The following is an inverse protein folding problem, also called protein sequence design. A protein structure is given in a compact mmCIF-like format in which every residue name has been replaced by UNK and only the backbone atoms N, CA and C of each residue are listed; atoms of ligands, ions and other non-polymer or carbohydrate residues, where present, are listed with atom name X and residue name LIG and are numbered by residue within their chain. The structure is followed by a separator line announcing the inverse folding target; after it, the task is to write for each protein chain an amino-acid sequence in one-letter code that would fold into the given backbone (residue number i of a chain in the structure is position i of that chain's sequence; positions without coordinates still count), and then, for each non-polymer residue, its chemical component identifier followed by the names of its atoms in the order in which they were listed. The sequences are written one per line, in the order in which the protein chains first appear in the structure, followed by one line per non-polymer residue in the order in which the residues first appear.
data_IF_903840646853
#
_entry.id   IF_903840646853
#
_cell.length_a   1.000
_cell.length_b   1.000
_cell.length_c   1.000
_cell.angle_alpha   90.00
_cell.angle_beta   90.00
_cell.angle_gamma   90.00
#
_symmetry.space_group_name_H-M   'P 1'
#
loop_
_entity.id
_entity.type
_entity.pdbx_description
1 polymer ?
#
# COMPACT_ATOMS: atom_id res chain seq x y z
N UNK A 1 44.83 33.83 -45.23
CA UNK A 1 44.39 32.72 -45.06
C UNK A 1 43.53 32.81 -43.75
N UNK A 2 44.29 32.03 -42.28
CA UNK A 2 43.99 32.60 -41.25
C UNK A 2 42.51 33.61 -41.24
N UNK A 3 43.00 34.99 -41.36
CA UNK A 3 42.19 35.50 -40.76
C UNK A 3 40.50 35.72 -41.49
N UNK A 4 40.19 35.27 -42.43
CA UNK A 4 39.33 34.71 -43.32
C UNK A 4 38.61 33.60 -42.63
N UNK A 5 39.69 32.80 -42.25
CA UNK A 5 38.78 31.15 -41.77
C UNK A 5 38.18 31.50 -40.05
N UNK A 6 38.71 32.18 -39.42
CA UNK A 6 38.20 32.99 -38.00
C UNK A 6 37.02 34.08 -38.04
N UNK A 7 36.97 34.41 -39.41
CA UNK A 7 35.90 35.13 -39.47
C UNK A 7 34.70 34.12 -39.50
N UNK A 8 35.08 32.99 -40.76
CA UNK A 8 33.52 32.53 -41.14
C UNK A 8 33.48 31.75 -39.93
N UNK A 9 34.60 31.04 -38.90
CA UNK A 9 34.04 30.28 -37.94
C UNK A 9 33.67 30.75 -37.07
N UNK A 10 33.95 32.13 -36.38
CA UNK A 10 33.25 33.04 -35.45
C UNK A 10 31.73 33.22 -36.15
N UNK A 11 31.57 33.45 -37.41
CA UNK A 11 29.81 33.79 -37.54
C UNK A 11 29.22 32.39 -38.02
N UNK A 12 29.86 31.34 -38.19
CA UNK A 12 29.27 30.14 -37.88
C UNK A 12 29.03 29.93 -36.35
N UNK A 13 29.68 30.73 -35.16
CA UNK A 13 29.57 30.25 -33.86
C UNK A 13 28.72 31.06 -33.22
N UNK A 14 28.54 32.35 -33.81
CA UNK A 14 27.20 33.49 -33.47
C UNK A 14 26.10 32.74 -34.02
N UNK A 15 26.10 32.47 -35.44
CA UNK A 15 24.21 32.16 -35.77
C UNK A 15 23.71 30.30 -35.38
N UNK A 16 24.94 29.55 -34.34
CA UNK A 16 24.74 28.68 -34.05
C UNK A 16 23.80 28.99 -32.45
N UNK A 17 24.74 29.64 -31.39
CA UNK A 17 24.10 30.48 -30.59
C UNK A 17 22.81 31.10 -30.34
N UNK A 18 22.52 32.16 -31.69
CA UNK A 18 21.63 32.55 -32.07
C UNK A 18 20.37 31.82 -32.41
N UNK A 19 20.74 30.55 -32.92
CA UNK A 19 19.80 29.59 -33.34
C UNK A 19 18.98 28.46 -31.98
N UNK A 20 20.18 28.70 -30.82
CA UNK A 20 20.21 27.63 -30.13
C UNK A 20 19.30 28.69 -28.61
N UNK A 21 19.66 29.97 -28.75
CA UNK A 21 18.65 30.88 -27.92
C UNK A 21 17.53 30.95 -28.53
N UNK A 22 17.13 31.05 -29.65
CA UNK A 22 15.47 31.07 -30.51
C UNK A 22 14.90 29.69 -29.91
N UNK A 23 15.68 28.88 -29.87
CA UNK A 23 14.77 27.58 -29.88
C UNK A 23 14.69 27.32 -28.30
N UNK A 24 15.85 28.08 -27.31
CA UNK A 24 15.41 28.12 -25.97
C UNK A 24 14.40 29.15 -25.63
N UNK A 25 14.05 30.28 -26.30
CA UNK A 25 13.02 31.24 -26.59
C UNK A 25 11.59 30.79 -26.58
N UNK A 26 11.54 29.91 -27.96
CA UNK A 26 10.49 29.38 -28.34
C UNK A 26 9.94 28.39 -27.20
N UNK A 27 11.01 27.50 -27.07
CA UNK A 27 10.54 26.43 -25.90
C UNK A 27 10.05 26.92 -24.43
N UNK A 28 10.66 27.85 -23.54
CA UNK A 28 10.35 28.48 -22.87
C UNK A 28 9.25 29.13 -22.52
N UNK A 29 8.42 29.69 -23.96
CA UNK A 29 7.26 30.07 -24.42
C UNK A 29 6.25 28.86 -25.17
N UNK A 30 6.79 27.95 -25.11
CA UNK A 30 6.01 26.44 -25.37
C UNK A 30 4.64 25.88 -24.74
N UNK A 31 3.12 26.44 -25.04
CA UNK A 31 2.13 25.82 -24.11
C UNK A 31 2.76 24.89 -23.23
N UNK A 32 2.15 24.52 -22.33
CA UNK A 32 1.68 23.53 -21.01
C UNK A 32 0.42 22.44 -21.86
N UNK A 33 0.46 21.79 -22.40
CA UNK A 33 -0.67 20.35 -22.57
C UNK A 33 -2.38 20.99 -21.72
N UNK A 34 -2.98 20.90 -21.76
CA UNK A 34 -4.09 21.07 -21.05
C UNK A 34 -4.24 20.13 -20.50
N UNK A 35 -3.78 18.52 -20.85
CA UNK A 35 -4.30 17.46 -19.76
C UNK A 35 -3.09 17.85 -18.26
N UNK A 36 -2.22 18.24 -18.81
CA UNK A 36 -0.99 18.21 -17.56
C UNK A 36 -1.40 19.32 -16.63
N UNK A 37 -2.34 20.28 -17.45
CA UNK A 37 -2.69 21.68 -16.24
C UNK A 37 -4.14 21.31 -15.95
N UNK A 38 -4.83 20.34 -16.21
CA UNK A 38 -6.12 19.61 -15.50
C UNK A 38 -5.54 18.98 -14.42
N UNK A 39 -4.49 17.66 -14.92
CA UNK A 39 -3.73 17.30 -13.77
C UNK A 39 -3.22 17.52 -12.88
N UNK A 40 -2.33 18.98 -13.06
CA UNK A 40 -1.48 19.68 -12.05
C UNK A 40 -2.90 20.31 -11.41
N UNK A 41 -4.06 21.02 -11.80
CA UNK A 41 -4.87 21.89 -11.32
C UNK A 41 -5.55 20.53 -9.84
N UNK A 42 -5.75 19.34 -9.97
CA UNK A 42 -6.59 18.23 -9.64
C UNK A 42 -5.40 18.39 -8.09
N UNK A 43 -4.09 18.15 -8.57
CA UNK A 43 -3.19 17.79 -7.30
C UNK A 43 -3.30 19.09 -6.14
N UNK A 44 -3.46 19.83 -7.12
CA UNK A 44 -3.38 21.24 -6.38
C UNK A 44 -4.57 21.37 -5.52
N UNK A 45 -5.94 20.62 -5.39
CA UNK A 45 -6.74 20.71 -4.54
C UNK A 45 -6.65 20.49 -2.81
N UNK A 46 -7.24 21.25 -2.38
CA UNK A 46 -7.04 20.88 -0.48
C UNK A 46 -7.35 19.39 -0.44
N UNK A 47 -6.55 18.68 0.63
CA UNK A 47 -7.00 17.55 1.03
C UNK A 47 -8.17 17.45 1.81
N UNK A 48 -9.29 16.29 1.75
CA UNK A 48 -10.17 16.27 2.49
C UNK A 48 -9.76 16.56 4.21
N UNK A 49 -10.56 17.03 4.48
CA UNK A 49 -10.48 16.69 6.58
C UNK A 49 -11.02 15.67 7.08
N UNK A 50 -9.96 15.38 8.15
CA UNK A 50 -10.30 14.17 8.92
C UNK A 50 -11.32 13.43 9.34
N UNK A 51 -11.86 11.89 8.96
CA UNK A 51 -12.45 11.57 9.24
C UNK A 51 -12.82 10.88 10.80
N UNK A 52 -12.41 11.13 11.52
CA UNK A 52 -12.15 11.21 12.80
C UNK A 52 -10.80 10.95 13.57
N UNK A 53 -10.83 10.49 14.75
CA UNK A 53 -9.29 10.29 15.72
C UNK A 53 -8.12 10.07 14.37
N UNK A 54 -6.92 10.76 14.48
CA UNK A 54 -5.73 10.44 13.60
C UNK A 54 -4.75 9.46 13.93
N UNK A 55 -4.86 8.63 13.88
CA UNK A 55 -3.32 7.59 14.35
C UNK A 55 -2.58 7.52 14.10
N UNK A 56 -1.64 9.08 13.75
CA UNK A 56 -0.35 9.11 13.39
C UNK A 56 0.24 9.18 14.33
N UNK A 57 0.13 9.78 15.63
CA UNK A 57 0.59 10.36 17.22
C UNK A 57 0.52 8.81 17.43
N UNK A 58 -0.01 8.01 17.47
CA UNK A 58 -0.08 6.12 17.87
C UNK A 58 0.90 5.54 17.14
N UNK A 59 1.02 5.27 15.85
CA UNK A 59 1.96 4.80 15.08
C UNK A 59 3.30 5.27 15.94
N UNK A 60 3.64 6.93 15.60
CA UNK A 60 5.04 7.04 15.68
C UNK A 60 5.46 7.16 16.93
N UNK A 61 4.59 6.72 18.03
CA UNK A 61 5.11 6.30 19.17
C UNK A 61 5.10 5.06 19.73
N UNK A 62 4.66 4.21 18.49
CA UNK A 62 4.46 2.77 18.81
C UNK A 62 6.22 1.61 18.92
N UNK A 63 7.13 2.61 18.64
CA UNK A 63 8.20 1.62 19.12
C UNK A 63 8.51 2.30 20.38
N UNK A 64 7.91 3.20 21.17
CA UNK A 64 8.19 3.37 22.63
C UNK A 64 7.38 3.83 23.73
N UNK A 65 7.35 3.25 25.06
CA UNK A 65 7.19 3.02 26.03
C UNK A 65 6.19 4.79 26.53
N UNK A 66 6.19 5.35 25.53
CA UNK A 66 5.49 6.60 25.70
C UNK A 66 3.88 7.15 26.23
N UNK A 67 3.78 7.75 27.29
CA UNK A 67 2.73 7.58 28.05
C UNK A 67 1.14 8.19 26.82
N UNK A 68 0.35 7.78 26.68
CA UNK A 68 -0.84 8.48 25.55
C UNK A 68 -1.09 9.69 25.88
N UNK A 69 -1.16 10.60 26.80
CA UNK A 69 -1.67 12.09 27.68
C UNK A 69 -0.45 12.48 26.82
N UNK A 70 0.95 12.24 25.94
CA UNK A 70 2.12 13.16 26.18
C UNK A 70 2.24 12.51 24.86
N UNK A 71 1.53 11.89 23.54
CA UNK A 71 1.84 11.12 22.14
C UNK A 71 2.13 12.91 21.45
N UNK A 72 0.70 13.39 21.46
CA UNK A 72 0.15 14.68 20.57
C UNK A 72 1.64 15.51 20.98
N UNK A 73 1.49 15.81 22.00
CA UNK A 73 3.03 16.69 22.38
C UNK A 73 4.42 16.21 22.28
N UNK A 74 4.77 15.19 21.82
CA UNK A 74 5.73 14.63 21.06
C UNK A 74 5.37 14.79 19.74
N UNK A 75 4.60 14.88 19.14
CA UNK A 75 4.30 14.36 17.63
C UNK A 75 4.34 16.04 17.22
N UNK A 76 4.00 17.22 18.05
CA UNK A 76 3.81 18.49 17.92
C UNK A 76 5.30 19.01 17.99
N UNK A 77 6.02 18.60 18.87
CA UNK A 77 7.46 19.68 18.87
C UNK A 77 8.26 18.71 18.08
N UNK A 78 8.12 17.24 17.70
CA UNK A 78 8.82 16.24 16.41
C UNK A 78 8.65 17.36 14.93
N UNK A 79 7.34 18.22 14.58
CA UNK A 79 6.91 18.35 13.65
C UNK A 79 7.49 19.93 13.49
N UNK A 80 7.61 20.31 14.75
CA UNK A 80 8.51 21.89 15.06
C UNK A 80 9.59 21.94 14.62
N UNK A 81 10.60 20.66 15.39
CA UNK A 81 11.68 20.54 14.85
C UNK A 81 12.15 20.58 13.37
N UNK A 82 11.50 19.23 12.69
CA UNK A 82 11.53 18.77 11.54
C UNK A 82 11.23 20.16 10.38
N UNK A 83 10.39 20.93 10.39
CA UNK A 83 10.40 22.46 9.92
C UNK A 83 11.50 23.33 10.25
N UNK A 84 12.14 23.08 10.92
CA UNK A 84 13.00 24.02 11.34
C UNK A 84 14.54 23.04 10.92
N UNK A 85 14.64 22.35 10.53
CA UNK A 85 15.83 21.43 10.06
C UNK A 85 16.27 21.65 8.56
N UNK A 86 17.71 21.87 8.24
CA UNK A 86 18.09 22.17 7.04
C UNK A 86 17.84 20.90 6.30
N UNK A 87 17.61 21.77 4.89
CA UNK A 87 17.47 20.28 4.12
C UNK A 87 18.19 19.05 4.04
N UNK A 88 17.92 17.75 3.38
CA UNK A 88 18.47 16.91 3.37
C UNK A 88 19.18 16.03 4.95
N UNK A 89 18.53 16.84 6.19
CA UNK A 89 18.60 16.40 7.72
C UNK A 89 17.92 15.42 8.02
N UNK A 90 17.96 14.10 8.83
CA UNK A 90 16.96 13.33 9.25
C UNK A 90 16.89 14.02 10.72
N UNK A 91 14.93 13.74 10.76
CA UNK A 91 14.65 14.11 12.09
C UNK A 91 15.19 12.88 13.30
N UNK A 92 16.09 13.15 14.44
CA UNK A 92 15.50 12.17 15.59
C UNK A 92 14.47 12.46 16.50
N UNK A 93 13.70 11.79 16.45
CA UNK A 93 12.00 11.98 17.09
C UNK A 93 12.86 11.98 18.77
N UNK A 94 11.75 12.95 19.00
CA UNK A 94 11.76 13.16 20.82
C UNK A 94 11.26 11.96 21.32
N UNK A 95 10.92 10.93 20.72
CA UNK A 95 10.42 9.49 21.33
C UNK A 95 11.45 8.80 21.77
N UNK A 96 13.14 9.26 21.70
CA UNK A 96 14.09 8.13 21.92
C UNK A 96 14.50 8.53 23.43
N UNK A 97 13.54 9.32 23.64
CA UNK A 97 13.69 9.54 25.58
C UNK A 97 13.17 8.47 26.37
N UNK A 98 12.16 7.91 25.44
CA UNK A 98 11.38 6.83 26.23
C UNK A 98 12.08 5.72 26.18
N UNK A 99 11.71 4.30 26.94
CA UNK A 99 12.34 2.87 26.76
C UNK A 99 12.01 2.40 25.73
N UNK A 100 12.28 2.04 24.62
CA UNK A 100 12.21 1.25 23.74
C UNK A 100 11.55 -0.02 24.08
N UNK A 101 10.46 -0.81 23.36
CA UNK A 101 9.83 -1.47 23.62
C UNK A 101 10.72 -3.20 22.71
N UNK A 102 10.51 -4.06 23.68
CA UNK A 102 11.97 -5.29 23.06
C UNK A 102 11.51 -5.65 21.87
N UNK A 103 12.89 -5.74 21.23
CA UNK A 103 12.27 -6.46 19.76
C UNK A 103 11.57 -7.90 19.87
N UNK A 104 11.80 -8.80 19.05
CA UNK A 104 11.25 -9.84 18.74
C UNK A 104 12.72 -10.56 18.92
N UNK A 105 12.16 -11.77 19.84
CA UNK A 105 13.55 -12.26 20.51
C UNK A 105 14.38 -13.09 19.40
N UNK A 106 15.38 -12.92 19.12
CA UNK A 106 16.73 -13.54 18.33
C UNK A 106 16.29 -15.12 18.03
N UNK A 107 16.14 -15.48 19.45
CA UNK A 107 15.90 -17.05 19.64
C UNK A 107 14.66 -17.83 18.82
N UNK A 108 13.23 -16.50 19.51
CA UNK A 108 12.22 -17.35 18.75
C UNK A 108 11.70 -17.74 17.82
N UNK A 109 11.04 -18.55 17.20
CA UNK A 109 10.52 -18.63 16.23
C UNK A 109 10.37 -17.43 14.71
N UNK A 110 9.99 -17.66 13.78
CA UNK A 110 9.88 -16.44 13.68
C UNK A 110 8.61 -16.03 13.53
N UNK A 111 8.37 -14.68 13.33
CA UNK A 111 6.57 -14.26 13.42
C UNK A 111 5.80 -14.59 11.87
N UNK A 112 4.41 -14.61 12.74
CA UNK A 112 3.59 -15.11 11.48
C UNK A 112 3.43 -14.26 10.79
N UNK A 113 3.48 -14.52 9.01
CA UNK A 113 3.22 -13.69 8.31
C UNK A 113 2.17 -13.99 7.17
N UNK A 114 2.01 -13.45 6.07
CA UNK A 114 1.29 -13.90 4.75
C UNK A 114 1.39 -15.24 4.73
N UNK A 115 2.53 -15.89 4.45
CA UNK A 115 2.87 -17.12 3.95
C UNK A 115 1.89 -18.50 4.89
N UNK A 116 1.10 -19.42 3.72
CA UNK A 116 0.64 -20.73 4.20
C UNK A 116 1.25 -21.39 5.91
N UNK A 117 0.08 -21.63 6.45
CA UNK A 117 1.04 -22.82 7.40
C UNK A 117 1.28 -22.00 9.30
N UNK A 118 0.69 -20.65 9.24
CA UNK A 118 0.75 -20.01 10.51
C UNK A 118 0.35 -20.44 11.42
N UNK A 119 -0.79 -21.18 11.75
CA UNK A 119 -1.60 -22.06 12.70
C UNK A 119 -0.50 -23.37 12.83
N UNK A 120 0.00 -23.48 11.81
CA UNK A 120 0.31 -25.12 12.71
C UNK A 120 2.09 -24.85 12.60
N UNK A 121 2.52 -23.63 11.92
CA UNK A 121 3.70 -23.42 12.71
C UNK A 121 3.66 -23.13 14.24
N UNK A 122 2.55 -22.21 14.82
CA UNK A 122 1.99 -21.77 16.28
C UNK A 122 2.23 -23.39 16.54
N UNK A 123 1.60 -24.54 16.33
CA UNK A 123 1.04 -25.88 16.54
C UNK A 123 2.30 -26.32 17.58
N UNK A 124 2.90 -26.72 16.35
CA UNK A 124 4.31 -26.79 16.70
C UNK A 124 5.49 -26.60 17.39
N UNK A 125 5.19 -25.70 18.24
CA UNK A 125 6.07 -24.68 19.03
C UNK A 125 5.59 -23.66 19.94
N UNK A 126 4.24 -24.28 20.95
CA UNK A 126 3.29 -23.40 20.96
C UNK A 126 3.74 -22.63 22.30
N UNK A 127 4.61 -23.17 22.91
CA UNK A 127 5.68 -22.72 24.38
C UNK A 127 6.67 -21.51 23.67
N UNK A 128 7.16 -21.98 22.49
CA UNK A 128 8.22 -20.71 22.48
C UNK A 128 7.62 -19.15 21.75
N UNK A 129 6.78 -19.35 21.44
CA UNK A 129 5.63 -18.45 20.43
C UNK A 129 5.44 -17.71 21.92
N UNK A 130 4.73 -18.31 23.21
CA UNK A 130 4.17 -17.82 24.05
C UNK A 130 4.92 -17.15 24.70
N UNK A 131 6.22 -17.24 25.27
CA UNK A 131 7.44 -16.73 25.83
C UNK A 131 7.84 -15.89 24.82
N UNK A 132 8.02 -15.71 23.85
CA UNK A 132 8.67 -14.37 22.92
C UNK A 132 7.03 -13.49 22.60
N UNK A 133 5.68 -14.12 22.81
CA UNK A 133 5.29 -12.93 22.92
C UNK A 133 4.89 -12.21 24.47
N UNK A 134 5.12 -13.10 25.65
CA UNK A 134 5.48 -12.79 26.67
C UNK A 134 5.99 -10.88 27.16
N UNK A 135 7.16 -11.29 26.37
CA UNK A 135 8.20 -9.72 26.19
C UNK A 135 7.13 -8.76 25.34
N UNK A 136 6.10 -9.23 24.43
CA UNK A 136 5.50 -8.13 23.92
C UNK A 136 4.34 -7.63 23.96
N UNK A 137 4.19 -8.33 25.41
CA UNK A 137 3.09 -7.45 26.17
C UNK A 137 2.79 -6.43 25.89
N UNK A 138 3.34 -5.05 26.29
CA UNK A 138 2.87 -3.29 26.13
C UNK A 138 2.94 -3.26 24.91
N UNK A 139 3.60 -4.06 24.06
CA UNK A 139 3.35 -3.32 22.77
C UNK A 139 2.11 -3.81 21.89
N UNK A 140 1.48 -5.44 22.27
CA UNK A 140 0.82 -6.09 21.97
C UNK A 140 -0.71 -5.10 22.58
N UNK A 141 -1.05 -4.81 23.54
CA UNK A 141 -1.79 -3.49 24.20
C UNK A 141 -1.94 -2.15 23.31
N UNK A 142 -0.89 -1.67 22.78
CA UNK A 142 -0.58 -0.32 21.96
C UNK A 142 -1.28 -0.45 20.94
N UNK A 143 -1.06 -1.76 19.65
CA UNK A 143 -1.96 -1.94 18.44
C UNK A 143 -2.72 -2.46 18.77
N UNK A 144 -3.40 -2.97 19.62
CA UNK A 144 -5.10 -3.51 19.76
C UNK A 144 -5.62 -2.11 19.92
N UNK A 145 -5.50 -1.15 20.50
CA UNK A 145 -5.93 0.32 20.66
C UNK A 145 -5.57 1.38 19.41
N UNK A 146 -5.03 0.68 18.80
CA UNK A 146 -5.01 1.60 17.18
C UNK A 146 -6.44 0.93 16.45
N UNK A 147 -7.45 0.29 16.87
CA UNK A 147 -8.63 0.16 16.36
C UNK A 147 -9.91 1.40 16.50
N UNK A 148 -9.06 2.38 18.22
CA UNK A 148 -9.74 3.48 18.19
C UNK A 148 -9.86 4.45 17.17
N UNK A 149 -9.15 4.12 16.07
CA UNK A 149 -8.50 5.33 15.11
C UNK A 149 -9.37 5.30 13.85
N UNK A 150 -10.13 6.46 13.23
CA UNK A 150 -10.65 6.64 12.07
C UNK A 150 -10.03 6.45 10.87
N UNK A 151 -9.18 7.37 11.09
CA UNK A 151 -8.17 7.72 9.96
C UNK A 151 -6.71 7.80 10.07
N UNK A 152 -5.82 8.38 9.12
CA UNK A 152 -4.55 8.75 9.43
C UNK A 152 -4.03 9.63 8.40
N UNK A 153 -3.20 10.49 9.42
CA UNK A 153 -2.52 11.70 8.36
C UNK A 153 -0.99 12.43 9.40
N UNK A 154 -0.24 12.36 8.22
CA UNK A 154 1.08 12.59 8.71
C UNK A 154 0.71 14.18 9.23
N UNK A 155 1.42 14.51 10.33
CA UNK A 155 1.70 16.39 10.19
C UNK A 155 2.42 17.08 10.02
N UNK A 156 3.56 16.24 9.43
CA UNK A 156 5.18 16.82 8.84
C UNK A 156 4.46 17.15 7.41
N UNK A 157 4.99 18.45 7.44
CA UNK A 157 5.14 18.90 5.47
C UNK A 157 5.85 18.47 4.93
N UNK A 158 4.74 17.98 3.61
CA UNK A 158 5.24 17.13 2.69
C UNK A 158 6.79 17.64 2.30
N UNK A 159 7.44 17.02 2.29
CA UNK A 159 9.31 16.48 1.83
C UNK A 159 9.02 15.07 1.77
N UNK A 160 10.23 14.98 0.51
CA UNK A 160 10.88 13.95 0.60
C UNK A 160 11.53 13.01 1.44
N UNK A 161 11.86 14.13 2.50
CA UNK A 161 13.03 14.03 3.39
C UNK A 161 11.85 13.56 4.98
N UNK A 162 10.39 14.06 4.01
CA UNK A 162 9.56 13.59 5.41
C UNK A 162 9.99 12.75 6.28
N UNK A 163 9.70 12.42 7.91
CA UNK A 163 10.09 11.10 8.56
C UNK A 163 8.61 10.13 8.22
N UNK A 164 8.77 8.73 8.22
CA UNK A 164 7.71 7.92 8.45
C UNK A 164 7.87 7.04 9.92
N UNK A 165 6.36 7.01 10.59
CA UNK A 165 6.21 6.49 11.69
C UNK A 165 6.74 4.73 11.57
N UNK A 166 7.31 3.93 12.32
CA UNK A 166 8.09 3.06 12.61
C UNK A 166 6.49 2.20 11.90
N UNK A 167 6.92 1.03 11.23
CA UNK A 167 5.97 0.55 10.08
C UNK A 167 5.34 -0.26 11.59
N UNK A 168 4.05 -0.38 11.60
CA UNK A 168 3.28 -1.38 12.48
C UNK A 168 3.89 -2.82 12.55
N UNK A 169 4.21 -3.73 13.84
CA UNK A 169 4.58 -4.76 13.62
C UNK A 169 3.60 -5.50 13.81
N UNK A 170 2.18 -5.29 13.17
CA UNK A 170 1.05 -6.34 12.69
C UNK A 170 1.60 -8.05 12.93
N UNK A 171 2.40 -8.39 12.74
CA UNK A 171 2.82 -9.58 12.33
C UNK A 171 2.73 -10.16 14.00
N UNK A 172 3.87 -9.53 14.88
CA UNK A 172 2.99 -9.49 16.32
C UNK A 172 1.67 -10.00 16.74
N UNK A 173 0.64 -9.28 16.26
CA UNK A 173 -0.76 -9.20 16.48
C UNK A 173 -0.99 -10.27 16.06
N UNK A 174 -0.89 -10.40 14.73
CA UNK A 174 -1.27 -11.83 13.92
C UNK A 174 -0.84 -13.02 14.81
N UNK A 175 0.45 -13.25 15.09
CA UNK A 175 1.05 -14.07 15.51
C UNK A 175 0.44 -14.62 17.05
N UNK A 176 0.30 -13.24 18.11
CA UNK A 176 -0.83 -13.70 19.41
C UNK A 176 -1.94 -13.98 19.04
N UNK A 177 -2.60 -13.75 18.14
CA UNK A 177 -4.14 -14.12 17.49
C UNK A 177 -4.04 -15.93 17.41
N UNK A 178 -3.68 -15.94 16.27
CA UNK A 178 -2.77 -17.58 15.96
C UNK A 178 -2.43 -18.14 16.76
N UNK A 179 -1.88 -17.90 18.12
CA UNK A 179 -1.46 -18.14 19.39
C UNK A 179 -2.74 -18.81 20.61
N UNK A 180 -3.60 -17.76 20.81
CA UNK A 180 -5.04 -17.83 21.29
C UNK A 180 -5.63 -18.59 20.43
N UNK A 181 -6.09 -18.86 18.94
CA UNK A 181 -6.28 -20.13 18.43
C UNK A 181 -5.89 -21.30 18.85
N UNK A 182 -4.89 -21.47 18.65
CA UNK A 182 -3.83 -22.66 19.28
C UNK A 182 -3.96 -23.13 20.28
N UNK A 183 -4.44 -22.11 21.60
CA UNK A 183 -4.39 -22.90 22.98
C UNK A 183 -5.97 -23.17 23.30
N UNK A 184 -6.95 -22.63 22.26
CA UNK A 184 -8.24 -23.40 22.73
C UNK A 184 -9.15 -21.71 22.65
N UNK A 185 -8.25 -20.52 22.71
CA UNK A 185 -9.46 -19.05 23.14
C UNK A 185 -9.68 -18.51 21.72
N UNK A 186 -10.55 -19.27 20.96
CA UNK A 186 -11.00 -19.50 19.62
C UNK A 186 -11.92 -17.46 19.87
N UNK A 187 -12.81 -17.63 20.59
CA UNK A 187 -13.42 -15.80 20.76
C UNK A 187 -12.33 -15.05 20.45
N UNK A 188 -11.42 -14.91 21.58
CA UNK A 188 -10.78 -13.98 21.56
C UNK A 188 -9.78 -13.91 20.18
N UNK A 189 -9.04 -15.32 19.52
CA UNK A 189 -8.15 -14.96 18.30
C UNK A 189 -8.90 -14.49 17.13
N UNK A 190 -10.63 -15.07 17.15
CA UNK A 190 -11.02 -14.56 16.23
C UNK A 190 -11.51 -12.85 15.97
N UNK A 191 -11.90 -12.63 17.29
CA UNK A 191 -11.99 -10.94 17.54
C UNK A 191 -10.88 -10.15 17.25
N UNK A 192 -9.85 -10.28 18.16
CA UNK A 192 -8.51 -10.03 17.61
C UNK A 192 -8.03 -10.07 16.11
N UNK A 193 -8.03 -11.17 15.17
CA UNK A 193 -7.86 -10.59 13.51
C UNK A 193 -8.79 -9.78 13.14
N UNK A 194 -10.21 -9.68 13.67
CA UNK A 194 -11.01 -8.89 12.57
C UNK A 194 -10.92 -7.09 13.44
N UNK A 195 -10.68 -7.17 14.61
CA UNK A 195 -9.69 -5.86 15.25
C UNK A 195 -8.50 -5.50 14.35
N UNK A 196 -7.73 -6.80 14.33
CA UNK A 196 -6.36 -6.41 12.97
C UNK A 196 -6.89 -5.70 11.71
N UNK A 197 -7.89 -6.64 11.21
CA UNK A 197 -8.47 -5.67 9.85
C UNK A 197 -9.13 -4.87 9.64
N UNK A 198 -9.63 -3.91 11.34
CA UNK A 198 -9.93 -2.70 11.23
C UNK A 198 -9.21 -1.47 11.27
N UNK A 199 -7.98 -2.02 11.58
CA UNK A 199 -6.60 -0.73 11.67
C UNK A 199 -6.23 -1.24 10.49
N UNK A 200 -6.36 -2.46 10.21
CA UNK A 200 -5.78 -2.42 8.56
C UNK A 200 -6.73 -1.34 7.25
N UNK A 201 -7.41 -1.17 7.70
CA UNK A 201 -8.70 -0.49 6.80
C UNK A 201 -8.55 0.77 7.10
N UNK A 202 -7.97 1.36 7.93
CA UNK A 202 -8.04 2.66 8.36
C UNK A 202 -6.37 2.85 7.30
N UNK A 203 -5.48 2.48 7.80
CA UNK A 203 -4.37 2.57 6.68
C UNK A 203 -4.45 1.89 5.37
N UNK A 204 -5.50 1.44 4.62
CA UNK A 204 -5.63 0.94 3.44
C UNK A 204 -6.15 2.32 3.02
N UNK A 205 -6.99 3.21 3.96
CA UNK A 205 -7.64 4.63 3.04
C UNK A 205 -7.14 5.78 3.52
N UNK A 206 -5.57 5.64 3.89
CA UNK A 206 -4.58 6.88 4.12
C UNK A 206 -4.35 7.30 3.01
N UNK A 207 -4.32 8.87 2.38
CA UNK A 207 -4.16 9.49 1.31
C UNK A 207 -2.72 10.45 0.99
N UNK A 208 -1.85 10.27 2.52
CA UNK A 208 -0.83 10.71 2.08
C UNK A 208 0.79 10.74 1.83
N UNK A 209 0.49 9.03 1.37
CA UNK A 209 1.38 8.47 0.35
C UNK A 209 0.94 7.32 0.31
N UNK A 210 1.87 6.33 -0.49
CA UNK A 210 1.53 5.46 -1.22
C UNK A 210 1.62 3.94 -0.10
N UNK A 211 3.13 4.31 0.81
CA UNK A 211 2.80 2.99 1.81
C UNK A 211 2.10 2.84 2.51
N UNK A 212 1.61 3.90 3.17
CA UNK A 212 0.44 3.07 4.54
C UNK A 212 -0.39 2.47 3.80
N UNK A 213 -1.16 2.93 2.89
CA UNK A 213 -2.20 1.98 1.90
C UNK A 213 -1.71 0.36 1.52
N UNK A 214 -0.18 0.24 1.33
CA UNK A 214 -0.04 -0.53 0.64
C UNK A 214 0.25 -1.76 1.80
N UNK A 215 0.58 -1.05 3.30
CA UNK A 215 0.83 -1.65 4.22
C UNK A 215 -0.75 -2.41 4.83
N UNK A 216 -1.81 -1.32 4.74
CA UNK A 216 -2.84 -1.48 4.83
C UNK A 216 -3.28 -2.60 3.95
N UNK A 217 -3.18 -2.81 2.69
CA UNK A 217 -3.69 -3.83 2.03
C UNK A 217 -3.32 -5.29 2.32
N UNK A 218 -1.80 -5.64 2.15
CA UNK A 218 -1.31 -6.32 3.15
C UNK A 218 -1.56 -7.06 4.50
N UNK A 219 -1.61 -6.23 5.55
CA UNK A 219 -2.15 -6.47 6.90
C UNK A 219 -4.09 -7.40 6.79
N UNK A 220 -4.73 -6.35 5.77
CA UNK A 220 -6.10 -6.49 5.68
C UNK A 220 -6.29 -7.86 5.00
N UNK A 221 -5.21 -8.32 4.08
CA UNK A 221 -5.39 -9.62 2.85
C UNK A 221 -5.38 -10.80 4.25
N UNK A 222 -3.71 -10.43 4.56
CA UNK A 222 -2.90 -11.77 5.51
C UNK A 222 -4.41 -12.32 6.89
N UNK A 223 -4.75 -10.99 7.45
CA UNK A 223 -5.64 -10.63 8.77
C UNK A 223 -6.86 -11.89 7.60
N UNK A 224 -7.44 -11.74 6.50
CA UNK A 224 -8.23 -12.47 6.12
C UNK A 224 -8.00 -13.97 5.95
N UNK A 225 -7.13 -14.36 5.42
CA UNK A 225 -5.94 -15.73 5.34
C UNK A 225 -6.40 -16.38 7.03
N UNK A 226 -5.72 -15.74 7.61
CA UNK A 226 -5.32 -15.70 8.84
C UNK A 226 -7.02 -16.41 9.88
N UNK A 227 -8.15 -15.89 9.16
CA UNK A 227 -9.28 -15.91 9.47
C UNK A 227 -10.11 -17.01 8.78
N UNK A 228 -9.88 -17.09 7.50
CA UNK A 228 -10.13 -18.26 6.97
C UNK A 228 -9.63 -19.46 7.04
N UNK A 229 -8.55 -19.54 7.80
CA UNK A 229 -7.41 -20.84 8.05
C UNK A 229 -8.23 -21.98 9.34
N UNK A 230 -8.09 -20.13 10.26
CA UNK A 230 -9.21 -20.54 11.70
C UNK A 230 -10.79 -21.17 11.43
N UNK A 231 -11.19 -20.61 10.69
CA UNK A 231 -12.23 -21.11 10.54
C UNK A 231 -12.64 -22.32 9.84
N UNK A 232 -11.59 -22.94 9.07
CA UNK A 232 -11.58 -24.35 7.88
C UNK A 232 -11.25 -25.30 9.23
N UNK A 233 -10.86 -25.18 10.77
CA UNK A 233 -10.47 -25.89 11.96
C UNK A 233 -11.58 -26.08 12.81
N UNK A 234 -12.90 -24.72 12.37
CA UNK A 234 -13.96 -24.80 13.48
C UNK A 234 -14.96 -25.75 12.45
N UNK A 235 -16.04 -26.17 13.69
CA UNK A 235 -17.60 -26.41 13.24
C UNK A 235 -17.86 -25.17 11.97
N UNK A 236 -18.57 -25.78 10.97
CA UNK A 236 -19.47 -24.83 10.05
C UNK A 236 -19.95 -23.65 10.95
N UNK A 237 -21.03 -24.25 11.59
CA UNK A 237 -21.99 -23.02 12.12
C UNK A 237 -21.19 -22.34 13.06
N UNK A 238 -20.01 -22.43 13.60
CA UNK A 238 -19.27 -21.58 14.40
C UNK A 238 -19.36 -19.59 14.72
N UNK A 239 -19.90 -19.30 15.76
CA UNK A 239 -20.61 -18.02 15.71
C UNK A 239 -18.90 -17.20 15.42
N UNK A 240 -19.46 -16.14 14.55
CA UNK A 240 -18.64 -15.22 14.65
C UNK A 240 -18.73 -13.93 15.07
N UNK A 241 -17.76 -12.78 15.44
CA UNK A 241 -17.71 -11.61 16.39
C UNK A 241 -18.38 -10.74 15.49
N UNK A 242 -19.77 -9.93 15.66
CA UNK A 242 -20.39 -9.14 15.41
C UNK A 242 -19.45 -7.90 14.34
N UNK A 243 -18.42 -7.64 15.08
CA UNK A 243 -17.83 -6.46 14.40
C UNK A 243 -16.67 -7.13 13.06
N UNK A 244 -16.34 -8.46 12.95
CA UNK A 244 -15.86 -9.28 11.93
C UNK A 244 -16.51 -8.84 10.69
N UNK A 245 -17.99 -8.62 10.41
CA UNK A 245 -18.79 -8.38 9.31
C UNK A 245 -18.22 -6.62 8.60
N UNK A 246 -18.31 -5.72 9.50
CA UNK A 246 -17.58 -4.81 9.05
C UNK A 246 -16.04 -4.62 8.94
N UNK A 247 -15.69 -5.29 9.69
CA UNK A 247 -14.45 -5.27 9.09
C UNK A 247 -13.49 -6.27 8.12
N UNK A 248 -14.47 -7.12 7.42
CA UNK A 248 -13.96 -7.81 6.06
C UNK A 248 -14.67 -7.21 4.95
N UNK A 249 -15.61 -6.63 5.10
CA UNK A 249 -16.59 -6.13 4.40
C UNK A 249 -16.23 -5.89 3.03
N UNK A 250 -16.66 -5.91 2.09
CA UNK A 250 -16.53 -5.33 0.32
C UNK A 250 -15.36 -4.33 0.23
N UNK A 251 -14.64 -4.45 -0.27
CA UNK A 251 -13.78 -3.18 -1.03
C UNK A 251 -14.91 -1.93 -1.71
N UNK A 252 -14.95 -0.58 -1.27
CA UNK A 252 -15.53 0.16 -2.36
C UNK A 252 -14.70 0.59 -3.25
N UNK A 253 -14.96 1.00 -4.69
CA UNK A 253 -13.94 1.34 -5.75
C UNK A 253 -12.94 2.38 -5.22
N UNK A 254 -13.72 3.87 -4.20
CA UNK A 254 -12.24 4.21 -3.93
C UNK A 254 -11.50 3.49 -2.88
N UNK A 255 -11.86 2.60 -2.09
CA UNK A 255 -10.41 2.11 -0.86
C UNK A 255 -9.79 1.37 -2.25
N UNK A 256 -10.97 0.84 -3.34
CA UNK A 256 -9.28 -0.20 -4.20
C UNK A 256 -8.40 0.70 -5.24
N UNK A 257 -8.65 2.10 -5.15
CA UNK A 257 -8.52 3.25 -6.24
C UNK A 257 -7.09 3.70 -5.43
N UNK A 258 -5.83 3.72 -6.08
CA UNK A 258 -4.43 4.45 -5.92
C UNK A 258 -4.85 5.88 -5.69
N UNK A 259 -6.20 6.34 -6.28
CA UNK A 259 -5.93 7.54 -6.27
C UNK A 259 -5.65 8.55 -5.46
N UNK A 260 -5.94 8.78 -3.97
CA UNK A 260 -5.69 9.27 -2.57
C UNK A 260 -4.69 9.32 -2.32
N UNK A 261 -3.89 8.07 -2.57
CA UNK A 261 -2.31 7.56 -2.08
C UNK A 261 -1.47 8.67 -3.18
N UNK A 262 -1.82 8.45 -4.52
CA UNK A 262 -0.79 9.19 -5.19
C UNK A 262 -1.25 10.76 -5.16
N UNK A 263 -2.26 11.26 -5.03
CA UNK A 263 -2.30 12.99 -4.42
C UNK A 263 -1.30 12.97 -3.08
N UNK A 264 -1.26 11.86 -2.33
CA UNK A 264 -0.43 12.06 -1.39
C UNK A 264 0.88 11.93 -1.61
N UNK A 265 1.25 10.50 -2.84
CA UNK A 265 2.35 10.63 -3.05
C UNK A 265 3.70 12.08 -4.14
N UNK A 266 2.33 12.57 -4.89
CA UNK A 266 2.69 13.86 -5.90
C UNK A 266 3.12 14.85 -4.94
N UNK A 267 2.60 14.85 -3.65
CA UNK A 267 3.18 16.12 -2.40
C UNK A 267 4.57 16.07 -1.92
N UNK A 268 4.88 14.50 -1.90
CA UNK A 268 5.71 14.16 -1.38
C UNK A 268 7.02 14.58 -2.47
N UNK A 269 6.80 13.96 -3.87
CA UNK A 269 7.35 13.90 -4.71
C UNK A 269 7.68 15.30 -4.89
N UNK A 270 6.91 16.23 -5.65
CA UNK A 270 6.62 17.53 -5.66
C UNK A 270 7.74 18.62 -5.14
N UNK A 271 7.86 18.35 -4.22
CA UNK A 271 8.39 19.05 -2.76
C UNK A 271 9.77 18.99 -2.94
N UNK A 272 10.25 17.94 -3.91
CA UNK A 272 11.91 17.74 -4.22
C UNK A 272 12.31 19.16 -4.75
N UNK A 273 11.46 19.48 -5.79
CA UNK A 273 11.56 20.73 -6.88
C UNK A 273 11.41 21.98 -6.25
N UNK A 274 10.69 22.22 -5.19
CA UNK A 274 10.97 23.33 -4.50
C UNK A 274 12.06 23.77 -3.66
N UNK A 275 12.29 22.39 -2.69
CA UNK A 275 13.64 22.40 -2.10
C UNK A 275 14.82 22.97 -2.58
N UNK A 276 15.10 22.00 -3.99
CA UNK A 276 16.47 22.44 -4.59
C UNK A 276 16.38 23.52 -5.18
N UNK A 277 15.33 24.63 -5.86
CA UNK A 277 15.41 25.46 -6.05
C UNK A 277 15.51 27.03 -4.99
N UNK A 278 14.98 26.37 -3.58
CA UNK A 278 15.75 27.15 -2.53
C UNK A 278 16.87 27.09 -1.91
N UNK A 279 17.53 25.85 -2.05
CA UNK A 279 19.12 25.58 -1.79
C UNK A 279 20.20 26.26 -3.46
N UNK A 280 19.16 26.18 -3.94
CA UNK A 280 19.59 26.69 -5.47
C UNK A 280 19.59 28.54 -5.13
N UNK A 281 19.41 29.30 -4.37
CA UNK A 281 19.50 30.39 -4.20
C UNK A 281 20.71 30.54 -2.81
N UNK A 282 21.94 29.68 -2.68
CA UNK A 282 22.85 29.69 -1.77
C UNK A 282 23.60 30.31 -3.03
N UNK A 283 24.64 31.05 -2.35
CA UNK A 283 25.79 31.61 -3.35
C UNK A 283 26.92 30.95 -3.49
N UNK A 284 27.14 29.90 -3.27
CA UNK A 284 28.69 29.54 -3.16
C UNK A 284 28.13 28.15 -4.61
N UNK A 285 26.94 28.26 -5.43
CA UNK A 285 26.64 27.29 -6.87
C UNK A 285 27.90 27.49 -7.50
N UNK A 286 28.49 26.17 -8.22
CA UNK A 286 29.16 26.57 -9.48
C UNK A 286 28.74 27.01 -10.80
N UNK A 287 29.15 27.18 -11.67
CA UNK A 287 28.36 27.65 -12.35
C UNK A 287 27.73 27.10 -13.44
N UNK A 288 28.19 25.94 -13.47
CA UNK A 288 27.13 24.37 -14.03
C UNK A 288 26.00 23.77 -13.02
N UNK A 289 25.89 24.09 -11.63
CA UNK A 289 24.92 24.11 -11.06
C UNK A 289 23.70 24.95 -11.09
N UNK A 290 24.46 26.53 -11.74
CA UNK A 290 23.63 27.53 -11.88
C UNK A 290 22.79 27.49 -13.22
N UNK A 291 23.32 26.72 -14.06
CA UNK A 291 22.86 26.91 -15.63
C UNK A 291 22.03 25.58 -15.42
N UNK A 292 22.02 24.46 -14.72
CA UNK A 292 21.69 23.19 -14.40
C UNK A 292 19.85 23.56 -13.56
N UNK A 293 20.07 24.49 -12.91
CA UNK A 293 18.55 25.64 -12.26
C UNK A 293 17.98 25.98 -13.26
N UNK A 294 18.80 27.06 -13.72
CA UNK A 294 18.05 27.75 -15.25
C UNK A 294 17.62 26.52 -16.34
N UNK A 295 17.62 25.36 -16.01
CA UNK A 295 16.63 24.24 -17.14
C UNK A 295 16.15 23.36 -16.43
N UNK A 296 15.54 24.21 -15.42
CA UNK A 296 14.86 23.41 -14.11
C UNK A 296 13.63 24.45 -14.10
N UNK A 297 12.39 24.54 -15.11
CA UNK A 297 10.81 25.14 -14.79
C UNK A 297 10.40 24.36 -14.02
N UNK A 298 10.03 24.54 -12.52
CA UNK A 298 9.05 23.89 -11.59
C UNK A 298 7.58 23.59 -12.31
N UNK A 299 7.27 24.74 -12.89
CA UNK A 299 5.54 24.71 -13.30
C UNK A 299 5.95 23.30 -14.51
N UNK A 300 6.58 23.45 -15.51
CA UNK A 300 6.18 22.59 -16.53
C UNK A 300 6.96 21.31 -15.46
N UNK A 301 7.63 20.82 -15.27
CA UNK A 301 7.99 19.43 -14.89
C UNK A 301 6.81 19.15 -13.53
N UNK A 302 6.26 20.06 -12.67
CA UNK A 302 5.09 19.79 -11.91
C UNK A 302 3.72 19.28 -12.95
N UNK A 303 3.90 19.76 -13.84
CA UNK A 303 2.49 19.92 -14.70
C UNK A 303 3.02 18.49 -15.62
N UNK A 304 4.36 18.30 -16.46
CA UNK A 304 4.57 17.11 -16.56
C UNK A 304 4.41 15.88 -16.00
N UNK A 305 4.61 15.96 -14.54
CA UNK A 305 4.43 14.91 -13.66
C UNK A 305 2.88 14.37 -13.21
N UNK A 306 2.28 15.77 -13.51
CA UNK A 306 0.83 15.29 -13.19
C UNK A 306 -0.21 14.31 -13.29
N UNK A 307 0.04 13.79 -14.20
CA UNK A 307 -0.91 12.90 -14.97
C UNK A 307 -0.38 11.41 -14.56
N UNK A 308 1.10 11.22 -13.80
CA UNK A 308 1.19 9.79 -13.09
C UNK A 308 1.10 9.91 -11.82
N UNK A 309 0.02 11.00 -11.20
CA UNK A 309 -0.45 11.14 -9.86
C UNK A 309 -1.79 10.93 -9.94
N UNK A 310 -2.38 11.58 -11.24
CA UNK A 310 -3.96 11.45 -11.11
C UNK A 310 -5.08 10.29 -11.57
N UNK A 311 -4.22 9.52 -12.88
CA UNK A 311 -4.48 8.31 -13.55
C UNK A 311 -5.54 7.38 -12.72
N UNK A 312 -5.09 7.25 -11.44
CA UNK A 312 -5.95 6.11 -10.67
C UNK A 312 -7.08 7.56 -10.46
N UNK A 313 -7.77 8.37 -10.40
CA UNK A 313 -8.86 8.79 -10.14
C UNK A 313 -9.33 9.60 -11.52
N UNK A 314 -9.15 8.68 -12.91
CA UNK A 314 -10.16 8.89 -13.65
C UNK A 314 -11.04 7.50 -13.86
N UNK A 315 -11.94 8.43 -14.62
CA UNK A 315 -13.65 7.40 -15.37
C UNK A 315 -13.20 6.06 -15.88
N UNK A 316 -12.37 6.24 -16.89
CA UNK A 316 -11.93 4.60 -16.78
C UNK A 316 -11.29 3.79 -16.02
N UNK A 317 -10.32 4.36 -15.32
CA UNK A 317 -9.71 2.97 -14.16
C UNK A 317 -10.77 2.77 -12.85
N UNK A 318 -11.36 3.76 -12.72
CA UNK A 318 -12.90 3.29 -11.51
C UNK A 318 -13.52 2.26 -12.34
N UNK A 319 -14.19 2.69 -13.76
CA UNK A 319 -14.88 1.55 -13.76
C UNK A 319 -14.10 -0.20 -14.40
N UNK A 320 -12.90 -0.15 -15.02
CA UNK A 320 -12.14 -1.14 -14.63
C UNK A 320 -11.61 -1.80 -13.23
N UNK A 321 -11.73 -0.79 -12.14
CA UNK A 321 -11.76 -1.11 -11.10
C UNK A 321 -13.23 -2.18 -10.51
N UNK A 322 -14.02 -1.81 -10.70
CA UNK A 322 -15.40 -1.79 -10.12
C UNK A 322 -16.06 -2.90 -11.38
N UNK A 323 -15.51 -3.57 -12.50
CA UNK A 323 -15.76 -4.84 -13.15
C UNK A 323 -14.52 -5.70 -12.25
N UNK A 324 -13.53 -5.80 -11.46
CA UNK A 324 -12.87 -6.46 -11.15
C UNK A 324 -11.46 -6.75 -12.09
N UNK A 325 -11.63 -5.91 -12.88
CA UNK A 325 -10.64 -5.72 -14.23
C UNK A 325 -9.22 -5.80 -13.50
N UNK A 326 -7.95 -6.54 -14.26
CA UNK A 326 -6.99 -6.24 -14.19
C UNK A 326 -6.62 -4.41 -15.04
N UNK A 327 -5.97 -3.50 -13.99
CA UNK A 327 -5.85 -2.09 -14.93
C UNK A 327 -4.81 -2.22 -16.14
N UNK A 328 -4.65 -2.09 -16.88
CA UNK A 328 -3.76 -2.31 -17.77
C UNK A 328 -2.66 -1.22 -18.52
N UNK A 329 -1.55 -1.33 -18.33
CA UNK A 329 -0.18 -0.29 -18.69
C UNK A 329 -0.79 0.55 -18.94
N UNK A 330 -1.52 0.47 -20.02
CA UNK A 330 -1.92 1.59 -21.08
C UNK A 330 -2.79 2.92 -20.27
N UNK A 331 -3.08 2.51 -19.21
CA UNK A 331 -4.24 3.37 -18.21
C UNK A 331 -3.34 4.18 -17.49
N UNK A 332 -2.01 4.14 -17.89
CA UNK A 332 -0.97 4.73 -16.80
C UNK A 332 0.10 5.41 -17.29
N UNK A 333 -0.15 6.62 -17.79
CA UNK A 333 0.49 7.85 -18.22
C UNK A 333 2.12 7.73 -17.64
N UNK A 334 2.86 7.94 -19.06
CA UNK A 334 4.31 8.38 -18.82
C UNK A 334 4.58 9.78 -19.51
N UNK A 335 5.08 10.13 -18.21
CA UNK A 335 5.86 11.48 -19.73
C UNK A 335 6.20 11.65 -20.77
N UNK A 336 6.02 12.64 -21.22
CA UNK A 336 6.84 12.86 -22.51
C UNK A 336 8.09 14.12 -22.59
N UNK A 337 9.12 13.14 -22.60
CA UNK A 337 10.27 13.87 -22.16
C UNK A 337 10.73 14.33 -23.44
N UNK A 338 10.19 14.11 -23.91
CA UNK A 338 11.09 14.40 -26.00
C UNK A 338 10.15 15.83 -26.51
N UNK A 339 9.61 16.28 -25.72
CA UNK A 339 8.44 17.37 -26.27
C UNK A 339 9.26 18.95 -26.39
N UNK A 340 8.77 19.62 -27.46
CA UNK A 340 9.27 20.99 -27.57
C UNK A 340 9.52 21.69 -26.52
N UNK A 341 8.99 21.81 -25.34
CA UNK A 341 8.97 21.83 -23.59
C UNK A 341 9.98 21.57 -23.01
N UNK A 342 10.68 20.21 -23.61
CA UNK A 342 11.80 20.28 -23.02
C UNK A 342 13.03 20.74 -23.17
N UNK A 343 13.27 21.69 -24.21
CA UNK A 343 14.73 22.26 -24.35
C UNK A 343 14.82 23.43 -23.36
N UNK A 344 13.95 23.88 -22.47
CA UNK A 344 13.74 24.87 -21.45
C UNK A 344 13.77 24.26 -20.70
N UNK A 345 13.22 22.82 -19.78
CA UNK A 345 13.35 22.07 -19.39
C UNK A 345 13.97 20.56 -18.92
N UNK A 346 15.06 21.07 -19.69
CA UNK A 346 15.64 19.70 -19.84
C UNK A 346 15.88 18.84 -18.77
N UNK A 347 16.23 19.54 -17.24
CA UNK A 347 16.93 18.88 -16.22
C UNK A 347 15.06 18.54 -15.73
N UNK A 348 14.39 19.25 -16.05
CA UNK A 348 13.06 18.76 -15.68
C UNK A 348 12.55 17.44 -15.97
N UNK A 349 12.83 17.70 -17.55
CA UNK A 349 12.24 15.80 -18.48
C UNK A 349 13.09 15.08 -18.32
N UNK A 350 14.77 15.11 -17.91
CA UNK A 350 15.46 14.11 -17.01
C UNK A 350 14.81 13.84 -15.99
N UNK A 351 14.53 14.91 -15.04
CA UNK A 351 14.34 13.82 -13.33
C UNK A 351 12.54 12.83 -13.64
N UNK A 352 11.66 13.34 -14.44
CA UNK A 352 10.15 13.23 -15.28
C UNK A 352 10.72 11.67 -15.72
N UNK A 353 11.53 11.11 -16.15
CA UNK A 353 11.89 10.09 -17.19
C UNK A 353 12.55 9.37 -15.82
N UNK A 354 13.21 9.58 -15.00
CA UNK A 354 13.62 8.36 -14.11
C UNK A 354 12.84 8.14 -12.93
N UNK A 355 11.60 8.91 -12.93
CA UNK A 355 10.94 8.62 -11.66
C UNK A 355 9.84 7.51 -12.17
N UNK A 356 9.97 5.57 -12.18
CA UNK A 356 9.36 4.84 -12.64
C UNK A 356 8.90 3.69 -11.37
N UNK A 357 8.05 4.15 -10.87
CA UNK A 357 7.14 3.35 -9.57
C UNK A 357 6.52 2.31 -10.29
N UNK A 358 6.51 0.92 -10.07
CA UNK A 358 5.38 -0.20 -10.93
C UNK A 358 4.24 0.33 -9.96
N UNK A 359 3.35 1.17 -10.81
CA UNK A 359 2.15 1.90 -9.71
C UNK A 359 1.17 0.46 -10.91
N UNK A 360 1.39 -0.05 -11.33
CA UNK A 360 0.54 -1.14 -12.04
C UNK A 360 0.58 -2.24 -11.13
N UNK A 361 1.75 -2.87 -10.65
CA UNK A 361 1.63 -3.80 -9.46
C UNK A 361 1.16 -3.24 -8.33
N UNK A 362 1.32 -2.05 -7.86
CA UNK A 362 0.71 -1.58 -6.18
C UNK A 362 -0.80 -1.58 -6.64
N UNK A 363 -1.67 -1.22 -7.95
CA UNK A 363 -2.91 -0.62 -7.98
C UNK A 363 -3.45 -2.42 -8.01
N UNK A 364 -2.27 -3.33 -8.86
CA UNK A 364 -2.76 -4.95 -8.28
C UNK A 364 -3.00 -5.29 -7.25
N UNK A 365 -2.23 -5.03 -6.32
CA UNK A 365 -2.29 -5.21 -4.84
C UNK A 365 -3.30 -4.91 -4.51
N UNK A 366 -3.97 -4.14 -4.27
CA UNK A 366 -5.36 -3.27 -4.47
C UNK A 366 -6.08 -4.03 -4.86
N UNK A 367 -6.33 -4.03 -5.82
CA UNK A 367 -7.47 -5.27 -6.42
C UNK A 367 -7.44 -6.62 -5.94
N UNK A 368 -6.31 -7.15 -5.59
CA UNK A 368 -5.94 -8.46 -5.13
C UNK A 368 -6.45 -8.71 -3.81
N UNK A 369 -6.32 -7.69 -2.85
CA UNK A 369 -6.84 -7.21 -1.71
C UNK A 369 -8.78 -7.71 -1.64
N UNK A 370 -9.39 -6.43 -2.98
CA UNK A 370 -10.53 -6.61 -2.68
C UNK A 370 -11.05 -7.77 -3.17
N UNK A 371 -10.10 -8.88 -3.99
CA UNK A 371 -10.51 -9.97 -4.66
C UNK A 371 -10.46 -10.94 -3.08
N UNK A 372 -9.43 -10.84 -2.18
CA UNK A 372 -9.42 -11.53 -1.10
C UNK A 372 -10.40 -11.48 -0.01
N UNK A 373 -11.01 -10.42 0.06
CA UNK A 373 -11.99 -9.81 0.69
C UNK A 373 -13.61 -10.48 0.00
N UNK A 374 -13.99 -10.15 -1.05
CA UNK A 374 -15.27 -11.08 -1.83
C UNK A 374 -14.66 -12.74 -1.36
N UNK A 375 -13.19 -12.92 -1.79
CA UNK A 375 -12.85 -14.81 -1.35
C UNK A 375 -13.34 -15.66 0.01
N UNK A 376 -13.25 -14.46 1.01
CA UNK A 376 -13.39 -14.66 2.18
C UNK A 376 -15.18 -14.43 2.20
N UNK A 377 -15.77 -13.39 2.19
CA UNK A 377 -17.17 -13.22 1.93
C UNK A 377 -17.95 -14.56 0.87
N UNK A 378 -17.67 -15.17 0.07
CA UNK A 378 -17.49 -16.63 -0.56
C UNK A 378 -17.46 -17.45 0.62
N UNK A 379 -16.52 -17.84 1.41
CA UNK A 379 -16.45 -18.82 2.29
C UNK A 379 -17.33 -18.78 3.35
N UNK A 380 -17.88 -17.31 3.86
CA UNK A 380 -18.78 -16.43 4.64
C UNK A 380 -20.08 -17.38 4.22
N UNK A 381 -20.22 -17.03 3.34
CA UNK A 381 -21.93 -17.50 2.30
C UNK A 381 -21.64 -18.71 2.35
N UNK A 382 -21.18 -19.35 2.24
CA UNK A 382 -21.24 -21.00 1.77
C UNK A 382 -21.01 -21.87 2.97
N UNK A 383 -20.57 -21.00 4.26
CA UNK A 383 -20.41 -21.53 5.54
C UNK A 383 -22.32 -21.46 5.44
N UNK A 384 -22.81 -20.05 5.39
CA UNK A 384 -24.21 -20.32 5.77
C UNK A 384 -25.45 -20.52 4.91
N UNK A 385 -24.95 -21.46 3.80
CA UNK A 385 -25.69 -21.74 3.10
C UNK A 385 -24.90 -23.52 3.02
N UNK A 386 -25.54 -24.22 3.33
CA UNK A 386 -25.07 -26.03 3.46
C UNK A 386 -25.37 -27.01 2.19
N UNK A 387 -24.57 -27.67 1.95
CA UNK A 387 -24.64 -28.16 0.89
C UNK A 387 -24.17 -29.34 0.44
N UNK A 388 -24.81 -30.74 1.61
CA UNK A 388 -23.91 -31.81 1.63
C UNK A 388 -24.52 -32.86 0.56
N UNK A 389 -24.87 -32.53 -0.27
CA UNK A 389 -25.15 -33.50 -2.08
C UNK A 389 -24.68 -32.78 -2.93
N UNK A 390 -24.46 -31.24 -2.67
CA UNK A 390 -23.74 -30.60 -4.14
C UNK A 390 -22.26 -30.72 -3.75
N UNK A 391 -21.27 -30.95 -5.18
CA UNK A 391 -20.22 -30.78 -4.84
C UNK A 391 -19.93 -29.26 -4.91
N UNK A 392 -18.44 -28.57 -4.63
CA UNK A 392 -17.78 -27.76 -4.18
C UNK A 392 -18.20 -26.54 -5.91
N UNK A 393 -17.96 -27.14 -6.81
CA UNK A 393 -18.00 -26.43 -7.97
C UNK A 393 -19.81 -26.33 -8.30
N UNK A 394 -20.79 -26.79 -7.81
CA UNK A 394 -22.14 -26.69 -7.80
C UNK A 394 -22.37 -25.31 -7.46
N UNK A 395 -21.78 -25.89 -5.87
CA UNK A 395 -22.20 -24.07 -5.06
C UNK A 395 -21.27 -23.00 -5.02
N UNK A 396 -20.24 -23.09 -6.04
CA UNK A 396 -19.76 -22.17 -5.94
C UNK A 396 -20.24 -21.44 -7.45
N UNK A 397 -20.81 -22.32 -8.82
CA UNK A 397 -22.36 -22.18 -9.45
C UNK A 397 -23.14 -21.17 -8.98
N UNK A 398 -23.31 -21.55 -7.43
CA UNK A 398 -24.82 -20.84 -7.14
C UNK A 398 -24.40 -19.67 -6.40
N UNK A 399 -23.60 -18.99 -6.24
CA UNK A 399 -22.96 -17.99 -5.55
C UNK A 399 -23.62 -17.32 -6.04
N UNK A 400 -23.85 -15.50 -4.95
CA UNK A 400 -24.25 -14.32 -6.01
C UNK A 400 -23.49 -14.00 -7.03
N UNK A 401 -24.23 -13.33 -7.73
CA UNK A 401 -22.92 -13.08 -9.07
C UNK A 401 -21.69 -12.22 -8.29
N UNK A 402 -22.03 -11.00 -7.45
CA UNK A 402 -21.23 -10.15 -6.99
C UNK A 402 -19.84 -10.88 -5.83
N UNK A 403 -19.86 -12.30 -5.12
CA UNK A 403 -19.37 -13.33 -4.67
C UNK A 403 -18.76 -13.92 -5.67
N UNK A 404 -19.39 -14.47 -6.86
CA UNK A 404 -18.52 -15.32 -7.76
C UNK A 404 -17.41 -14.59 -8.47
N UNK A 405 -17.82 -13.63 -9.12
CA UNK A 405 -16.77 -12.40 -9.97
C UNK A 405 -16.96 -12.51 -11.36
N UNK A 406 -16.72 -12.27 -11.95
CA UNK A 406 -16.89 -11.84 -13.58
C UNK A 406 -15.52 -12.55 -14.23
N UNK A 407 -14.37 -11.33 -13.87
CA UNK A 407 -12.81 -11.36 -14.71
C UNK A 407 -11.97 -12.58 -13.78
N UNK A 408 -12.56 -12.63 -12.44
CA UNK A 408 -11.41 -13.61 -12.45
C UNK A 408 -12.68 -14.57 -11.15
N UNK A 409 -13.12 -15.63 -11.86
CA UNK A 409 -14.00 -16.37 -11.11
C UNK A 409 -13.38 -17.25 -9.71
N UNK A 410 -14.30 -17.38 -8.63
CA UNK A 410 -13.83 -18.43 -7.90
C UNK A 410 -14.07 -19.44 -8.77
N UNK A 411 -12.37 -20.22 -8.54
CA UNK A 411 -12.61 -21.93 -8.79
C UNK A 411 -12.39 -23.04 -7.54
N UNK A 412 -12.89 -23.97 -7.91
CA UNK A 412 -12.44 -25.23 -6.86
C UNK A 412 -11.02 -25.60 -6.75
N UNK A 413 -10.64 -25.29 -5.44
CA UNK A 413 -9.06 -25.98 -5.44
C UNK A 413 -9.04 -27.91 -6.10
N UNK A 414 -8.02 -28.03 -5.95
CA UNK A 414 -7.30 -29.66 -6.07
C UNK A 414 -8.01 -30.77 -5.04
N UNK A 415 -8.35 -29.85 -4.01
CA UNK A 415 -8.40 -30.51 -2.62
C UNK A 415 -9.72 -31.05 -2.33
N UNK A 416 -10.38 -30.24 -3.18
CA UNK A 416 -12.31 -30.19 -2.81
C UNK A 416 -11.93 -29.82 -1.56
N UNK A 417 -11.50 -29.00 -0.85
CA UNK A 417 -11.35 -28.22 0.94
C UNK A 417 -11.30 -26.53 0.61
N UNK A 418 -10.63 -25.76 -0.54
CA UNK A 418 -10.57 -24.89 -0.80
C UNK A 418 -11.01 -24.19 -2.18
N UNK A 419 -11.23 -22.96 -2.42
CA UNK A 419 -10.99 -22.28 -3.29
C UNK A 419 -9.92 -21.44 -3.73
N UNK A 420 -9.85 -21.64 -5.00
CA UNK A 420 -8.60 -21.25 -5.62
C UNK A 420 -9.26 -19.77 -6.02
N UNK A 421 -8.27 -18.24 -6.04
CA UNK A 421 -8.12 -17.50 -6.59
C UNK A 421 -7.62 -16.73 -7.22
N UNK A 422 -7.31 -16.09 -8.47
CA UNK A 422 -6.56 -15.61 -9.10
C UNK A 422 -5.98 -13.99 -8.99
N UNK A 423 -4.91 -14.27 -8.95
CA UNK A 423 -4.14 -12.80 -8.67
C UNK A 423 -3.55 -12.09 -9.84
N UNK A 424 -3.35 -10.85 -9.64
CA UNK A 424 -3.04 -9.82 -10.88
C UNK A 424 -1.59 -9.32 -10.15
N UNK A 425 -1.39 -9.00 -9.07
CA UNK A 425 0.23 -8.63 -8.60
C UNK A 425 1.24 -9.73 -9.12
N UNK A 426 2.31 -9.18 -9.85
CA UNK A 426 3.12 -10.10 -9.24
C UNK A 426 3.34 -11.44 -8.40
N UNK A 427 3.56 -11.99 -8.64
CA UNK A 427 3.83 -12.96 -7.11
C UNK A 427 5.31 -12.81 -6.16
N UNK A 428 5.07 -12.61 -5.05
CA UNK A 428 6.63 -12.48 -4.00
C UNK A 428 6.39 -14.06 -3.88
N UNK A 429 7.80 -14.11 -3.77
CA UNK A 429 8.49 -15.46 -4.29
C UNK A 429 7.93 -16.58 -3.35
N UNK A 430 7.67 -17.78 -3.86
CA UNK A 430 6.88 -18.35 -3.03
C UNK A 430 5.77 -18.76 -2.92
N UNK A 431 4.88 -17.95 -3.44
CA UNK A 431 3.29 -18.53 -3.89
C UNK A 431 2.84 -18.56 -5.32
N UNK A 432 2.47 -19.89 -5.30
CA UNK A 432 2.02 -20.11 -6.67
C UNK A 432 0.39 -20.12 -6.77
N UNK A 433 -0.38 -20.00 -6.21
CA UNK A 433 -1.95 -20.23 -6.11
C UNK A 433 -2.25 -19.56 -4.63
N UNK A 434 -3.22 -18.75 -5.25
CA UNK A 434 -3.85 -18.14 -3.65
C UNK A 434 -5.24 -18.35 -2.86
N UNK A 435 -5.01 -19.97 -1.85
CA UNK A 435 -6.32 -20.89 -1.59
C UNK A 435 -6.40 -20.33 -0.10
N UNK A 436 -7.86 -20.39 -0.55
CA UNK A 436 -9.09 -19.98 0.71
C UNK A 436 -9.49 -21.42 0.97
N UNK A 437 -9.18 -21.95 2.55
CA UNK A 437 -10.05 -23.35 2.67
C UNK A 437 -11.47 -22.51 3.11
N UNK A 438 -12.09 -23.38 2.81
CA UNK A 438 -14.05 -23.66 3.29
C UNK A 438 -14.13 -23.73 4.89
N UNK A 439 -14.72 -23.20 5.51
CA UNK A 439 -15.47 -23.39 6.85
C UNK A 439 -15.37 -25.17 7.26
N UNK A 440 -14.74 -25.03 8.35
CA UNK A 440 -14.98 -26.77 8.48
C UNK A 440 -14.29 -27.66 7.66
N UNK A 441 -14.01 -27.30 6.75
CA UNK A 441 -13.13 -28.54 5.90
C UNK A 441 -12.02 -29.54 6.55
N UNK A 442 -11.14 -28.31 7.43
CA UNK A 442 -10.23 -29.70 7.94
C UNK A 442 -10.67 -30.64 9.04
N UNK A 443 -11.64 -30.09 10.03
CA UNK A 443 -12.30 -31.05 10.90
C UNK A 443 -13.58 -32.38 10.07
N UNK A 444 -13.88 -31.86 8.69
CA UNK A 444 -14.41 -33.24 8.22
C UNK A 444 -13.50 -34.73 7.61
N UNK A 445 -12.19 -33.66 7.27
CA UNK A 445 -11.17 -33.87 6.69
C UNK A 445 -10.20 -35.52 8.00
N UNK A 446 -10.21 -34.70 8.71
CA UNK A 446 -10.44 -35.55 9.93
C UNK A 446 -10.86 -36.59 10.83
N UNK A 447 -12.65 -36.61 10.58
CA UNK A 447 -13.43 -37.20 10.77
C UNK A 447 -13.62 -38.42 9.98
N UNK A 448 -12.86 -38.85 9.32
CA UNK A 448 -13.44 -40.15 8.53
C UNK A 448 -14.39 -39.93 7.35
N UNK A 449 -14.91 -39.25 6.61
CA UNK A 449 -15.44 -39.02 5.08
C UNK A 449 -14.41 -40.01 4.52
N UNK A 450 -14.44 -41.13 4.47
CA UNK A 450 -13.60 -42.12 3.03
C UNK A 450 -13.99 -41.84 1.94
N UNK A 451 -13.66 -40.93 0.86
CA UNK A 451 -13.54 -41.08 -0.32
C UNK A 451 -13.67 -42.62 -0.72
N UNK A 452 -14.45 -42.89 -1.28
CA UNK A 452 -15.02 -44.44 -1.42
C UNK A 452 -13.69 -44.66 -2.62
N UNK A 453 -12.54 -45.46 -2.89
CA UNK A 453 -11.67 -45.74 -4.24
C UNK A 453 -12.89 -45.83 -5.23
N UNK A 454 -12.56 -44.91 -6.32
CA UNK A 454 -13.27 -45.41 -7.85
C UNK A 454 -13.05 -46.71 -7.98
N UNK A 455 -14.42 -47.84 -7.76
CA UNK A 455 -13.67 -49.08 -8.41
C UNK A 455 -13.65 -48.97 -10.41
N UNK A 456 -12.63 -49.31 -10.39
CA UNK A 456 -11.97 -49.59 -11.68
C UNK A 456 -12.84 -51.31 -12.03
N UNK A 457 -13.67 -51.37 -13.35
CA UNK A 457 -14.19 -52.45 -13.40
C UNK A 457 -14.01 -52.54 -14.85
N UNK A 458 -14.10 -53.71 -15.46
CA UNK A 458 -12.77 -54.32 -16.06
C UNK A 458 -12.73 -54.36 -17.57
#
# INVERSE_FOLDING_TARGET
MLAKFLKSALLGLCILIALLVALYAISARWPIPDAQRQALAQLRQPQPPLRGPNMFAALWSLGYAVPDAQRDALVAQDVQRFARLPAGMQLQSAATRYPRHPDWPATAPAPCTRHAGCLDRVRQQPQAYADALATQIPLLFKLRDLAGYADYRSPFPPSATAPLPPLPRFNVSMTSNALDFVQGRTTQALAGVCTDAQVARVLLRSGDNLLMPMLGAAMLRTNAHLLADMLSELPAQHPLPAHCLAAFAPLAVDEISLCDALHGESRMALSIFQEASRNGQATDLSWDDRLSLHLLDQERTHALMAPTYTWACSAPVRAVLAQDQAVPQALIPVPDTISMGCVANAVGCLLAGLARPDYANYQHKRQDTAAALRALSAVLWLRDHPGDAQTLEQRLAGLPPSLRGQARPLQPAADGLSMQLRQYARPEDGVVEDLWPLAGSRMAHQSGAAVAPKNQAP
#
